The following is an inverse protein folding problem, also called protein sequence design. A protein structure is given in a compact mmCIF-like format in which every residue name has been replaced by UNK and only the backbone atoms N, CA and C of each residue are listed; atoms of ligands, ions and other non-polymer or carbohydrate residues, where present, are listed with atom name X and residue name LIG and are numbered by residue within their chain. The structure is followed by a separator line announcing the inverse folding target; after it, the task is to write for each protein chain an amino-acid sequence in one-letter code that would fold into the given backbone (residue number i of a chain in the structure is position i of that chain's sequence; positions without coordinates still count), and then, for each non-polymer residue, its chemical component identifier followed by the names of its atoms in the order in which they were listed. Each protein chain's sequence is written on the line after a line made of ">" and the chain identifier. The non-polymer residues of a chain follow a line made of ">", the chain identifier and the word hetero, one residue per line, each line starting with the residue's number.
data_IF_950882740823
#
_entry.id   IF_950882740823
#
_cell.length_a   1.000
_cell.length_b   1.000
_cell.length_c   1.000
_cell.angle_alpha   90.00
_cell.angle_beta   90.00
_cell.angle_gamma   90.00
#
_symmetry.space_group_name_H-M   'P 1'
#
loop_
_entity.id
_entity.type
_entity.pdbx_description
1 polymer ?
#
# COMPACT_ATOMS: atom_id res chain seq x y z
N UNK A 1 -5.36 8.63 -12.81
CA UNK A 1 -3.87 7.69 -13.15
C UNK A 1 -4.18 6.44 -12.30
N UNK A 2 -3.95 6.28 -11.06
CA UNK A 2 -4.23 5.37 -9.92
C UNK A 2 -5.90 4.46 -10.12
N UNK A 3 -6.06 5.57 -9.68
CA UNK A 3 -8.23 4.69 -9.09
C UNK A 3 -8.09 4.86 -10.67
N UNK A 4 -8.40 5.23 -11.45
CA UNK A 4 -8.84 4.76 -12.98
C UNK A 4 -8.34 3.41 -13.71
N UNK A 5 -7.14 3.23 -13.88
CA UNK A 5 -5.90 1.88 -13.44
C UNK A 5 -7.22 0.31 -12.58
N UNK A 6 -7.53 1.23 -11.06
CA UNK A 6 -7.78 0.32 -10.30
C UNK A 6 -9.28 0.02 -10.80
N UNK A 7 -9.89 0.64 -11.21
CA UNK A 7 -11.46 0.97 -11.33
C UNK A 7 -11.56 0.12 -12.65
N UNK A 8 -10.53 0.00 -13.91
CA UNK A 8 -10.72 -0.71 -15.47
C UNK A 8 -9.86 -2.14 -15.39
N UNK A 9 -9.11 -2.39 -13.83
CA UNK A 9 -8.62 -3.95 -13.31
C UNK A 9 -10.14 -4.28 -12.65
N UNK A 10 -11.12 -3.76 -12.38
CA UNK A 10 -12.10 -4.77 -11.68
C UNK A 10 -11.96 -4.37 -10.05
N UNK A 11 -10.96 -3.74 -9.66
CA UNK A 11 -10.91 -3.27 -8.23
C UNK A 11 -11.77 -2.24 -7.54
N UNK A 12 -12.19 -2.49 -6.50
CA UNK A 12 -13.72 -1.60 -6.22
C UNK A 12 -12.61 -0.61 -5.04
N UNK A 13 -12.49 0.71 -5.29
CA UNK A 13 -12.16 1.41 -4.06
C UNK A 13 -13.31 1.96 -2.99
N UNK A 14 -13.62 1.31 -1.76
CA UNK A 14 -14.21 1.35 -0.78
C UNK A 14 -13.98 3.10 -0.36
N UNK A 15 -15.35 3.82 0.09
CA UNK A 15 -15.10 4.47 0.15
C UNK A 15 -15.50 4.80 2.08
N UNK A 16 -14.67 5.87 2.38
CA UNK A 16 -14.77 5.51 4.60
C UNK A 16 -15.83 6.31 4.47
N UNK A 17 -17.26 6.10 5.12
CA UNK A 17 -17.90 6.47 5.76
C UNK A 17 -18.46 6.26 6.97
N UNK A 18 -19.87 6.78 7.58
CA UNK A 18 -20.11 6.96 8.83
C UNK A 18 -19.16 6.71 10.08
N UNK A 19 -19.20 5.65 11.30
CA UNK A 19 -18.22 5.87 12.17
C UNK A 19 -17.05 5.79 12.04
N UNK A 20 -16.34 5.39 11.22
CA UNK A 20 -15.12 4.89 9.99
C UNK A 20 -14.87 6.89 9.86
N UNK A 21 -15.19 7.51 9.20
CA UNK A 21 -14.81 8.51 8.88
C UNK A 21 -14.71 9.64 9.52
N UNK A 22 -15.96 9.67 10.66
CA UNK A 22 -15.38 9.79 12.30
C UNK A 22 -14.33 9.88 13.11
N UNK A 23 -14.19 8.72 13.10
CA UNK A 23 -13.00 8.27 14.02
C UNK A 23 -11.66 8.77 13.19
N UNK A 24 -11.81 8.89 11.55
CA UNK A 24 -9.93 9.23 10.74
C UNK A 24 -10.18 10.76 10.84
N UNK A 25 -11.22 11.27 10.89
CA UNK A 25 -11.67 12.73 11.14
C UNK A 25 -11.05 13.60 12.77
N UNK A 26 -11.12 12.63 13.44
CA UNK A 26 -10.81 13.01 14.98
C UNK A 26 -9.11 12.68 14.97
N UNK A 27 -8.82 11.61 14.46
CA UNK A 27 -7.36 11.47 14.68
C UNK A 27 -6.46 12.34 14.00
N UNK A 28 -6.91 12.50 12.40
CA UNK A 28 -6.18 13.74 11.31
C UNK A 28 -7.15 15.12 11.50
N UNK A 29 -7.77 15.98 12.62
CA UNK A 29 -8.42 16.74 12.47
C UNK A 29 -8.28 18.13 11.34
N UNK A 30 -6.82 18.08 10.91
CA UNK A 30 -6.01 18.91 9.83
C UNK A 30 -6.79 18.68 8.66
N UNK A 31 -7.51 19.38 7.93
CA UNK A 31 -7.80 19.13 6.33
C UNK A 31 -7.04 19.35 5.23
N UNK A 32 -5.83 19.05 5.62
CA UNK A 32 -4.35 19.03 4.29
C UNK A 32 -4.56 17.54 3.32
N UNK A 33 -4.98 17.55 2.68
CA UNK A 33 -5.12 16.78 1.67
C UNK A 33 -6.37 15.94 1.80
N UNK A 34 -6.75 14.86 1.34
CA UNK A 34 -7.52 13.86 1.43
C UNK A 34 -7.84 12.60 2.37
N UNK A 35 -8.89 12.34 3.14
CA UNK A 35 -9.08 11.37 4.36
C UNK A 35 -9.59 10.44 3.10
N UNK A 36 -9.95 10.90 1.60
CA UNK A 36 -11.21 9.38 0.59
C UNK A 36 -9.64 8.65 0.98
N UNK A 37 -10.32 7.26 -0.06
CA UNK A 37 -9.78 6.28 -0.74
C UNK A 37 -9.66 6.88 -1.93
N UNK A 38 -8.29 6.99 -2.54
CA UNK A 38 -6.86 6.73 -2.03
C UNK A 38 -6.81 8.36 -0.93
N UNK A 39 -6.18 7.34 0.11
CA UNK A 39 -5.20 8.65 0.80
C UNK A 39 -4.37 10.15 0.42
N UNK A 40 -4.11 11.09 0.05
CA UNK A 40 -3.57 12.01 -0.10
C UNK A 40 -3.23 12.91 0.73
N UNK A 41 -2.27 12.66 1.47
CA UNK A 41 -1.62 13.05 2.59
C UNK A 41 -0.05 13.31 2.83
N UNK A 42 0.60 13.88 1.74
CA UNK A 42 2.11 14.17 1.56
C UNK A 42 2.85 14.68 2.66
N UNK A 43 2.17 15.18 3.48
CA UNK A 43 2.68 15.85 4.83
C UNK A 43 2.88 15.33 5.73
N UNK A 44 2.07 14.28 6.36
CA UNK A 44 2.21 13.65 7.36
C UNK A 44 2.62 11.99 7.05
N UNK A 45 3.22 11.90 5.94
CA UNK A 45 3.64 10.39 5.54
C UNK A 45 4.90 9.86 6.53
N UNK A 46 5.92 10.87 7.53
CA UNK A 46 6.66 10.49 8.26
C UNK A 46 6.46 10.48 9.41
N UNK A 47 4.81 11.44 9.90
CA UNK A 47 4.45 11.18 11.41
C UNK A 47 3.52 9.91 11.73
N UNK A 48 3.47 9.67 13.37
CA UNK A 48 2.96 8.59 13.77
C UNK A 48 1.81 8.48 13.87
N UNK A 49 0.92 9.84 13.45
CA UNK A 49 -0.24 9.81 12.99
C UNK A 49 -1.17 9.34 11.70
N UNK A 50 0.07 9.30 10.73
CA UNK A 50 -0.01 9.00 9.25
C UNK A 50 -0.58 7.14 9.08
N UNK A 51 0.22 6.94 10.33
CA UNK A 51 0.15 5.03 10.78
C UNK A 51 -1.33 4.80 11.54
N UNK A 52 -1.14 5.77 12.10
CA UNK A 52 -2.74 5.66 13.25
C UNK A 52 -4.06 5.52 12.19
N UNK A 53 -4.22 6.79 10.70
CA UNK A 53 -5.01 6.98 10.49
C UNK A 53 -4.95 5.50 9.13
N UNK A 54 -3.91 5.08 8.79
CA UNK A 54 -4.17 3.42 8.07
C UNK A 54 -4.64 2.49 8.61
N UNK A 55 -4.05 2.83 9.66
CA UNK A 55 -4.99 1.43 11.19
C UNK A 55 -5.98 1.38 11.33
N UNK A 56 -6.53 2.56 10.74
CA UNK A 56 -8.34 2.59 11.22
C UNK A 56 -9.10 2.44 10.20
N UNK A 57 -8.63 2.89 8.92
CA UNK A 57 -8.51 2.57 7.39
C UNK A 57 -8.68 1.38 6.98
N UNK A 58 -7.93 0.42 7.29
CA UNK A 58 -7.46 -0.77 7.05
C UNK A 58 -8.31 -1.96 8.00
N UNK A 59 -9.46 -2.46 7.85
CA UNK A 59 -10.55 -3.02 8.11
C UNK A 59 -10.73 -4.41 7.39
N UNK A 60 -11.79 -5.07 7.90
CA UNK A 60 -12.65 -5.85 7.00
C UNK A 60 -12.87 -5.99 5.94
N UNK A 61 -13.38 -4.64 5.42
CA UNK A 61 -13.33 -4.41 3.95
C UNK A 61 -12.26 -3.93 2.86
N UNK A 62 -11.39 -4.09 3.50
CA UNK A 62 -9.92 -4.06 2.88
C UNK A 62 -9.07 -5.12 2.70
N UNK A 63 -9.40 -5.86 1.09
CA UNK A 63 -8.51 -7.21 1.26
C UNK A 63 -6.58 -6.41 1.03
N UNK A 64 -6.67 -5.16 0.31
CA UNK A 64 -5.36 -5.03 -0.07
C UNK A 64 -5.54 -3.43 -0.32
N UNK A 65 -4.21 -3.30 0.29
CA UNK A 65 -3.25 -2.08 0.55
C UNK A 65 -2.24 -1.67 -0.56
N UNK A 66 -2.69 -0.57 -1.33
CA UNK A 66 -1.41 0.01 -2.16
C UNK A 66 -1.11 1.37 -1.73
N UNK A 67 0.18 1.22 -1.71
CA UNK A 67 1.29 2.78 -1.29
C UNK A 67 1.87 2.87 -2.92
N UNK A 68 1.36 3.88 -3.30
CA UNK A 68 2.35 4.69 -4.49
C UNK A 68 3.23 5.54 -3.71
N UNK A 69 4.63 5.18 -3.96
CA UNK A 69 5.35 6.02 -3.40
C UNK A 69 6.71 6.14 -4.82
N UNK A 70 7.57 7.48 -4.42
CA UNK A 70 8.39 7.69 -5.11
C UNK A 70 9.83 7.46 -4.26
N UNK A 71 10.98 7.37 -4.95
CA UNK A 71 12.33 8.06 -4.52
C UNK A 71 12.75 8.92 -3.77
N UNK A 72 13.12 9.18 -2.36
CA UNK A 72 13.42 10.33 -1.36
C UNK A 72 14.65 10.87 -1.82
N UNK A 73 15.30 12.11 -2.19
CA UNK A 73 16.73 12.60 -2.12
C UNK A 73 17.48 12.20 -0.84
N UNK A 74 16.96 12.21 0.01
CA UNK A 74 18.26 11.55 1.16
C UNK A 74 17.19 10.68 1.75
N UNK A 75 17.70 9.26 2.06
CA UNK A 75 17.35 8.18 2.62
C UNK A 75 18.20 8.01 4.02
N UNK A 76 19.00 8.79 4.43
CA UNK A 76 19.53 9.27 5.85
C UNK A 76 18.56 10.02 6.66
N UNK A 77 17.55 11.07 5.53
CA UNK A 77 16.94 12.28 6.73
C UNK A 77 16.62 11.39 7.51
N UNK A 78 15.76 12.12 8.27
CA UNK A 78 14.72 12.10 9.49
C UNK A 78 13.36 11.71 9.14
N UNK A 79 13.20 12.66 8.36
CA UNK A 79 11.68 12.65 7.64
C UNK A 79 11.38 11.45 6.93
N UNK A 80 12.82 10.70 6.18
CA UNK A 80 12.76 9.65 5.49
C UNK A 80 12.12 8.49 6.18
N UNK A 81 13.42 8.50 7.18
CA UNK A 81 13.44 7.52 8.72
C UNK A 81 12.14 7.04 8.84
N UNK A 82 11.15 8.62 9.61
CA UNK A 82 9.88 8.55 10.10
C UNK A 82 8.86 8.08 8.84
N UNK A 83 8.71 7.99 7.79
CA UNK A 83 7.97 7.37 6.59
C UNK A 83 8.45 5.99 6.46
N UNK A 84 9.69 5.30 6.60
CA UNK A 84 9.97 4.27 6.04
C UNK A 84 9.78 3.38 7.28
N UNK A 85 9.35 3.73 8.45
CA UNK A 85 8.81 2.95 9.46
C UNK A 85 7.76 2.92 9.84
N UNK A 86 6.81 4.54 9.00
CA UNK A 86 5.73 3.85 8.89
C UNK A 86 5.22 3.17 8.13
N UNK A 87 5.73 2.69 6.72
CA UNK A 87 5.44 1.73 5.76
C UNK A 87 5.89 0.46 6.18
N UNK A 88 7.09 0.08 7.27
CA UNK A 88 6.97 -1.20 7.81
C UNK A 88 5.71 -1.24 8.88
N UNK A 89 5.63 -0.47 9.71
CA UNK A 89 4.19 -0.15 10.49
C UNK A 89 3.03 -0.69 10.13
N UNK A 90 3.01 -0.16 8.86
CA UNK A 90 1.34 -0.52 7.84
C UNK A 90 1.58 -1.88 7.73
N UNK A 91 2.92 -2.11 6.44
CA UNK A 91 2.77 -3.80 6.46
C UNK A 91 2.69 -4.47 7.49
N UNK A 92 3.47 -4.45 8.49
CA UNK A 92 3.22 -5.55 9.64
C UNK A 92 1.35 -5.45 9.81
N UNK A 93 1.01 -3.88 10.12
CA UNK A 93 -0.55 -4.27 10.47
C UNK A 93 -1.51 -4.67 9.41
N UNK A 94 -1.52 -4.19 8.13
CA UNK A 94 -2.15 -5.25 7.25
C UNK A 94 -1.89 -6.73 6.99
N UNK A 95 -0.90 -7.39 7.49
CA UNK A 95 -0.10 -8.68 7.38
C UNK A 95 -0.50 -9.30 8.64
N UNK A 96 -0.91 -8.60 9.44
CA UNK A 96 -1.70 -9.57 10.92
C UNK A 96 -2.77 -9.38 11.22
N UNK A 97 -3.82 -9.02 9.65
CA UNK A 97 -5.12 -8.88 9.28
C UNK A 97 -5.15 -9.88 8.28
N UNK A 98 -3.94 -10.53 7.89
CA UNK A 98 -3.59 -11.77 6.61
C UNK A 98 -4.19 -10.80 4.78
N UNK A 99 -4.01 -9.33 5.13
CA UNK A 99 -4.33 -8.36 3.93
C UNK A 99 -2.95 -8.26 3.63
N UNK A 100 -3.04 -8.26 1.79
CA UNK A 100 -1.65 -7.62 1.56
C UNK A 100 -1.33 -6.99 0.84
N UNK A 101 -0.68 -6.26 1.58
CA UNK A 101 0.72 -5.17 1.43
C UNK A 101 1.65 -4.59 -0.08
N UNK A 102 1.04 -3.93 -0.82
CA UNK A 102 2.21 -3.29 -1.95
C UNK A 102 2.76 -2.49 -2.08
N UNK A 103 4.00 -2.32 -2.61
CA UNK A 103 4.21 -1.06 -2.73
C UNK A 103 4.45 -0.77 -4.32
N UNK A 104 4.06 0.70 -4.81
CA UNK A 104 4.32 0.65 -6.38
C UNK A 104 5.69 1.72 -6.24
N UNK A 105 6.30 1.30 -6.66
CA UNK A 105 7.55 2.42 -6.45
C UNK A 105 7.99 2.60 -8.21
N UNK A 106 7.94 3.72 -8.67
CA UNK A 106 7.96 4.16 -10.71
C UNK A 106 9.21 3.57 -11.17
N UNK A 107 9.40 3.13 -12.40
CA UNK A 107 11.05 2.53 -12.45
C UNK A 107 11.50 3.63 -13.34
N UNK A 108 12.16 4.81 -12.74
CA UNK A 108 12.76 5.39 -14.10
C UNK A 108 15.03 5.61 -13.60
N UNK A 109 15.57 5.91 -14.46
CA UNK A 109 16.89 6.48 -13.95
C UNK A 109 17.51 6.63 -12.95
N UNK A 110 17.63 6.26 -11.63
CA UNK A 110 17.84 7.09 -10.46
C UNK A 110 18.20 5.97 -9.25
N UNK A 111 19.53 6.62 -8.87
CA UNK A 111 20.77 6.01 -8.00
C UNK A 111 20.06 5.24 -6.67
N UNK A 112 19.36 6.53 -6.32
CA UNK A 112 18.87 6.55 -4.98
C UNK A 112 17.28 5.76 -4.96
N UNK A 113 16.49 5.47 -6.37
CA UNK A 113 16.00 4.58 -6.72
C UNK A 113 16.16 3.35 -6.41
N UNK A 114 16.89 3.05 -7.00
CA UNK A 114 17.56 1.47 -7.05
C UNK A 114 17.74 1.40 -5.91
N UNK A 115 18.22 2.13 -4.26
CA UNK A 115 18.72 1.64 -2.91
C UNK A 115 17.55 1.85 -2.36
N UNK A 116 16.97 3.02 -2.58
CA UNK A 116 15.26 2.68 -1.96
C UNK A 116 14.71 1.09 -2.13
N UNK A 117 14.83 1.15 -3.67
CA UNK A 117 13.78 -0.34 -3.76
C UNK A 117 14.59 -1.33 -3.27
N UNK A 118 16.34 -1.39 -3.77
CA UNK A 118 16.50 -2.79 -2.65
C UNK A 118 16.60 -2.62 -0.87
N UNK A 119 16.69 -1.81 -0.39
CA UNK A 119 15.86 -1.93 0.69
C UNK A 119 14.40 -2.60 1.07
N UNK A 120 13.95 -2.51 0.06
CA UNK A 120 12.16 -2.75 0.17
C UNK A 120 12.24 -3.94 0.39
N UNK A 121 13.31 -4.54 -0.64
CA UNK A 121 13.28 -6.22 -0.88
C UNK A 121 13.57 -6.79 -0.29
N UNK A 122 15.05 -5.99 0.45
CA UNK A 122 15.47 -7.19 1.57
C UNK A 122 14.79 -7.13 3.13
N UNK A 123 13.94 -5.97 3.15
CA UNK A 123 13.02 -6.31 4.18
C UNK A 123 11.78 -6.60 3.55
N UNK A 124 11.15 -7.27 3.18
CA UNK A 124 10.55 -8.37 2.37
C UNK A 124 9.12 -7.93 1.72
N UNK A 125 9.40 -6.37 1.52
CA UNK A 125 7.98 -6.03 0.44
C UNK A 125 7.79 -6.38 -1.02
N UNK A 126 6.56 -6.59 -0.79
CA UNK A 126 6.43 -6.62 -2.36
C UNK A 126 6.05 -5.21 -3.34
N UNK A 127 6.81 -5.13 -4.19
CA UNK A 127 7.28 -4.13 -4.70
C UNK A 127 6.95 -3.96 -5.92
N UNK A 128 6.46 -3.41 -6.64
CA UNK A 128 5.80 -3.52 -8.39
C UNK A 128 6.36 -2.07 -8.50
N UNK A 129 6.61 -1.82 -10.05
CA UNK A 129 7.13 -0.33 -11.23
C UNK A 129 5.49 -0.08 -11.36
N UNK A 130 4.35 -0.36 -11.53
CA UNK A 130 3.00 0.08 -11.81
C UNK A 130 2.00 -0.61 -11.59
N UNK A 131 0.74 -0.35 -10.95
CA UNK A 131 -0.25 -1.03 -10.65
C UNK A 131 -0.52 -2.31 -11.78
N UNK A 132 -0.66 -2.20 -12.99
CA UNK A 132 -0.65 -2.89 -13.98
C UNK A 132 0.45 -4.25 -13.75
N UNK A 133 1.63 -3.73 -13.59
CA UNK A 133 2.26 -4.96 -13.10
C UNK A 133 1.95 -5.80 -11.84
N UNK A 134 1.85 -5.21 -11.01
CA UNK A 134 1.55 -5.78 -9.69
C UNK A 134 0.20 -6.60 -10.22
N UNK A 135 -1.01 -5.88 -10.49
CA UNK A 135 -2.35 -6.99 -11.07
C UNK A 135 -2.08 -8.30 -12.02
N UNK A 136 -1.24 -7.74 -13.19
CA UNK A 136 -0.57 -9.21 -13.98
C UNK A 136 0.03 -10.01 -13.11
N UNK A 137 0.73 -9.66 -11.71
CA UNK A 137 1.62 -10.85 -11.25
C UNK A 137 0.65 -11.57 -10.15
N UNK A 138 -1.17 -10.16 -9.59
CA UNK A 138 -1.97 -11.55 -9.13
C UNK A 138 -2.70 -12.55 -9.84
N UNK A 139 -3.15 -11.85 -10.85
CA UNK A 139 -3.30 -12.52 -11.96
C UNK A 139 -2.78 -14.05 -12.39
N UNK A 140 -1.47 -13.69 -12.84
CA UNK A 140 -0.78 -15.08 -12.51
C UNK A 140 -0.76 -16.10 -11.47
N UNK A 141 -0.53 -15.46 -9.86
CA UNK A 141 -0.81 -16.55 -8.84
C UNK A 141 -2.05 -16.89 -8.81
N UNK A 142 -3.05 -16.05 -9.19
CA UNK A 142 -4.40 -16.89 -9.22
C UNK A 142 -4.26 -17.88 -9.88
N UNK A 143 -4.07 -18.17 -11.59
CA UNK A 143 -4.18 -18.75 -12.35
C UNK A 143 -3.49 -20.01 -11.98
N UNK A 144 -1.93 -19.84 -11.44
CA UNK A 144 -1.48 -20.92 -11.33
C UNK A 144 -2.06 -21.29 -9.98
N UNK A 145 -2.94 -20.81 -8.71
CA UNK A 145 -3.51 -21.95 -7.90
C UNK A 145 -4.72 -22.74 -8.35
N UNK A 146 -5.42 -21.93 -9.58
CA UNK A 146 -6.24 -22.68 -10.00
C UNK A 146 -5.85 -23.87 -10.99
N UNK A 147 -4.40 -23.75 -11.28
CA UNK A 147 -3.89 -24.90 -12.26
C UNK A 147 -3.25 -25.83 -11.60
N UNK A 148 -2.81 -25.61 -10.39
CA UNK A 148 -2.57 -26.41 -8.96
C UNK A 148 -3.79 -27.22 -8.72
N UNK A 149 -4.50 -26.42 -8.26
CA UNK A 149 -6.15 -27.28 -7.69
C UNK A 149 -6.75 -28.22 -8.96
N UNK A 150 -6.24 -27.92 -10.68
CA UNK A 150 -6.66 -29.37 -11.14
C UNK A 150 -5.73 -30.18 -11.19
N UNK A 151 -4.49 -30.12 -10.95
CA UNK A 151 -3.46 -30.73 -10.79
C UNK A 151 -3.32 -31.87 -9.70
N UNK A 152 -3.94 -31.38 -7.92
CA UNK A 152 -3.39 -32.06 -7.46
C UNK A 152 -5.07 -31.78 -6.12
N UNK A 153 -5.94 -31.25 -6.84
CA UNK A 153 -6.95 -31.13 -6.09
C UNK A 153 -6.91 -29.83 -5.03
N UNK A 154 -8.27 -29.50 -4.62
CA UNK A 154 -8.05 -28.48 -3.79
C UNK A 154 -7.63 -28.93 -2.12
N UNK A 155 -6.20 -28.32 -1.56
CA UNK A 155 -5.86 -28.33 -0.24
C UNK A 155 -6.78 -27.47 0.53
N UNK A 156 -7.38 -28.26 1.98
CA UNK A 156 -8.03 -27.89 2.65
C UNK A 156 -7.56 -27.34 3.96
#
# INVERSE_FOLDING_TARGET
>A
MGTDTLTELGLELPLFEGEKLEKLKKIYPIKIGSLSNPFDMPWVTADKVFLEVCRVAIDDNIDLVIVETDAWRDLNDVRFKGYYNNLFGIKTYAESLEKIFIIILHQYPSETRAIFHDKLIEDGFLVYPSIESAAKSFLNLYKYGQKRNQLFGKID
#
